data_IF_758452459084
#
_entry.id   IF_758452459084
#
_cell.length_a   1.000
_cell.length_b   1.000
_cell.length_c   1.000
_cell.angle_alpha   90.00
_cell.angle_beta   90.00
_cell.angle_gamma   90.00
#
_symmetry.space_group_name_H-M   'P 1'
#
loop_
_entity.id
_entity.type
_entity.pdbx_description
1 polymer ?
#
# COMPACT_ATOMS: atom_id res chain seq x y z
N UNK A 1 -19.17 -3.53 15.07
CA UNK A 1 -18.50 -2.66 14.12
C UNK A 1 -16.91 -3.69 14.26
N UNK A 2 -17.43 -4.81 14.65
CA UNK A 2 -15.68 -5.98 14.62
C UNK A 2 -15.35 -5.75 13.33
N UNK A 3 -16.06 -6.29 12.36
CA UNK A 3 -15.98 -6.30 11.19
C UNK A 3 -15.03 -5.38 10.53
N UNK A 4 -15.91 -3.95 10.27
CA UNK A 4 -14.64 -2.91 9.90
C UNK A 4 -13.31 -2.30 10.73
N UNK A 5 -13.24 -2.90 11.87
CA UNK A 5 -12.04 -3.20 12.75
C UNK A 5 -11.20 -4.21 11.87
N UNK A 6 -12.00 -5.41 11.75
CA UNK A 6 -10.63 -6.28 11.04
C UNK A 6 -10.08 -6.38 9.61
N UNK A 7 -11.34 -5.45 8.98
CA UNK A 7 -10.90 -4.89 7.37
C UNK A 7 -9.51 -3.94 7.17
N UNK A 8 -9.67 -3.01 8.73
CA UNK A 8 -8.82 -1.91 8.49
C UNK A 8 -7.27 -2.36 9.23
N UNK A 9 -7.07 -3.42 10.06
CA UNK A 9 -6.50 -4.08 10.27
C UNK A 9 -6.19 -5.16 9.51
N UNK A 10 -6.35 -5.76 8.46
CA UNK A 10 -6.18 -6.87 7.11
C UNK A 10 -5.51 -5.67 6.00
N UNK A 11 -6.20 -4.21 6.20
CA UNK A 11 -5.39 -3.80 4.84
C UNK A 11 -4.36 -3.12 5.13
N UNK A 12 -4.53 -2.78 6.61
CA UNK A 12 -2.87 -2.42 7.01
C UNK A 12 -1.79 -3.45 7.07
N UNK A 13 -1.95 -4.41 7.29
CA UNK A 13 -1.69 -5.63 6.69
C UNK A 13 -0.52 -5.82 5.56
N UNK A 14 -1.35 -5.38 4.85
CA UNK A 14 -1.04 -5.86 3.29
C UNK A 14 -0.88 -4.38 2.57
N UNK A 15 -0.90 -3.26 3.33
CA UNK A 15 0.24 -2.45 3.13
C UNK A 15 1.64 -2.60 3.79
N UNK A 16 1.80 -3.16 4.67
CA UNK A 16 3.08 -3.58 5.37
C UNK A 16 3.79 -4.74 4.73
N UNK A 17 2.63 -5.60 4.29
CA UNK A 17 3.57 -6.44 2.69
C UNK A 17 3.72 -6.08 1.62
N UNK A 18 3.30 -5.08 0.81
CA UNK A 18 3.72 -4.14 0.19
C UNK A 18 4.94 -3.42 0.17
N UNK A 19 4.93 -2.64 1.45
CA UNK A 19 6.22 -2.31 1.57
C UNK A 19 7.49 -3.57 1.44
N UNK A 20 7.39 -4.32 2.50
CA UNK A 20 8.02 -5.39 2.79
C UNK A 20 8.17 -6.22 0.94
N UNK A 21 7.65 -6.21 0.37
CA UNK A 21 8.08 -6.44 -1.27
C UNK A 21 8.49 -5.54 -2.24
N UNK A 22 8.26 -4.25 -2.02
CA UNK A 22 9.07 -3.07 -2.34
C UNK A 22 10.60 -3.34 -2.24
N UNK A 23 10.74 -3.19 -0.59
CA UNK A 23 12.23 -3.27 -0.43
C UNK A 23 12.86 -5.02 -0.72
N UNK A 24 12.16 -5.90 -0.46
CA UNK A 24 12.98 -7.09 -0.67
C UNK A 24 13.43 -7.28 -2.31
N UNK A 25 12.49 -6.71 -3.43
CA UNK A 25 13.20 -6.47 -4.91
C UNK A 25 14.16 -5.62 -4.74
N UNK A 26 14.33 -4.79 -4.39
CA UNK A 26 15.46 -3.95 -4.23
C UNK A 26 16.45 -4.37 -3.70
N UNK A 27 16.70 -4.92 -2.85
CA UNK A 27 17.88 -5.65 -2.08
C UNK A 27 18.42 -6.96 -3.19
N UNK A 28 17.55 -7.30 -3.96
CA UNK A 28 17.31 -9.05 -4.67
C UNK A 28 18.38 -8.44 -5.80
N UNK A 29 19.80 -8.26 -5.95
CA UNK A 29 20.23 -8.56 -6.83
C UNK A 29 19.91 -9.36 -8.36
N UNK A 30 19.70 -10.39 -8.21
CA UNK A 30 18.83 -11.20 -9.00
C UNK A 30 17.87 -11.02 -9.56
N UNK A 31 17.08 -9.93 -9.24
CA UNK A 31 15.91 -9.32 -9.64
C UNK A 31 16.27 -9.04 -11.32
N UNK A 32 16.43 -10.01 -11.99
CA UNK A 32 16.84 -9.79 -13.56
C UNK A 32 15.59 -9.24 -14.29
N UNK A 33 14.30 -8.85 -13.52
CA UNK A 33 12.90 -8.47 -14.11
C UNK A 33 12.76 -7.08 -13.80
N UNK A 34 13.31 -6.03 -12.84
CA UNK A 34 12.52 -4.87 -12.28
C UNK A 34 14.17 -4.24 -12.68
N UNK A 35 13.64 -3.15 -13.38
CA UNK A 35 14.86 -2.13 -13.27
C UNK A 35 14.66 -1.14 -12.26
N UNK A 36 15.91 -0.89 -11.73
CA UNK A 36 16.41 -0.76 -10.10
C UNK A 36 15.83 0.84 -10.02
N UNK A 37 15.73 1.58 -11.21
CA UNK A 37 15.36 3.09 -10.86
C UNK A 37 13.86 3.49 -11.00
N UNK A 38 13.21 2.21 -11.79
CA UNK A 38 11.65 2.42 -11.36
C UNK A 38 10.98 1.77 -10.42
N UNK A 39 12.16 0.87 -9.58
CA UNK A 39 11.46 0.20 -8.54
C UNK A 39 11.76 1.94 -7.25
N UNK A 40 12.78 1.99 -7.28
CA UNK A 40 13.43 3.47 -6.70
C UNK A 40 12.55 4.45 -6.05
N UNK A 41 11.65 4.94 -7.97
CA UNK A 41 10.61 5.38 -7.74
C UNK A 41 9.61 5.02 -7.25
N UNK A 42 9.29 4.07 -6.95
CA UNK A 42 8.17 3.49 -6.06
C UNK A 42 8.00 3.47 -4.52
N UNK A 43 9.26 3.23 -4.50
CA UNK A 43 9.73 3.48 -2.82
C UNK A 43 9.76 4.96 -2.33
N UNK A 44 10.36 5.88 -3.11
CA UNK A 44 10.09 7.22 -3.30
C UNK A 44 8.58 7.82 -2.78
N UNK A 45 7.72 7.46 -3.75
CA UNK A 45 6.03 8.04 -3.46
C UNK A 45 5.90 7.00 -1.67
N UNK A 46 5.99 5.77 -1.71
CA UNK A 46 6.05 5.29 -0.59
C UNK A 46 6.00 6.06 0.68
N UNK A 47 7.42 6.51 0.63
CA UNK A 47 7.87 7.61 1.44
C UNK A 47 7.56 8.59 2.16
N UNK A 48 6.79 9.88 0.54
CA UNK A 48 5.95 10.67 0.45
C UNK A 48 4.82 10.63 1.15
N UNK A 49 4.33 9.09 0.94
CA UNK A 49 2.78 9.22 1.75
C UNK A 49 3.12 8.59 2.77
N UNK A 50 4.05 8.42 3.54
CA UNK A 50 4.11 7.68 4.86
C UNK A 50 3.35 6.51 5.35
N UNK A 51 4.09 5.51 3.99
CA UNK A 51 3.09 4.52 4.14
C UNK A 51 3.19 3.31 5.49
N UNK A 52 4.72 3.20 5.77
CA UNK A 52 5.14 3.10 6.68
C UNK A 52 4.02 3.14 8.42
N UNK A 53 4.00 4.77 8.35
CA UNK A 53 3.49 5.42 9.32
C UNK A 53 2.14 4.99 8.95
N UNK A 54 1.51 5.29 8.30
CA UNK A 54 -0.19 4.75 7.50
C UNK A 54 -0.43 3.38 8.38
N UNK A 55 0.56 2.30 8.39
CA UNK A 55 -0.63 0.29 8.09
C UNK A 55 0.34 0.89 9.86
N UNK A 56 0.80 1.41 10.54
CA UNK A 56 1.20 1.52 12.01
C UNK A 56 0.18 2.26 12.54
N UNK A 57 -0.31 3.45 11.79
CA UNK A 57 -1.33 3.90 12.57
C UNK A 57 -3.05 3.18 13.32
N UNK A 58 -2.84 2.75 11.42
CA UNK A 58 -4.27 1.68 11.49
C UNK A 58 -4.15 0.74 12.09
N UNK A 59 -2.72 0.27 12.49
CA UNK A 59 -3.37 -1.16 13.54
C UNK A 59 -4.04 -0.34 14.91
N UNK A 60 -3.11 0.94 15.19
CA UNK A 60 -2.63 1.35 16.75
C UNK A 60 -4.16 1.43 16.97
N UNK A 61 -5.23 2.23 16.31
CA UNK A 61 -5.97 2.90 16.35
C UNK A 61 -7.25 1.79 16.38
N UNK A 62 -7.22 1.18 15.65
CA UNK A 62 -8.32 -0.27 15.42
C UNK A 62 -7.86 -1.17 16.08
N UNK A 63 -7.00 -1.31 16.95
CA UNK A 63 -6.64 -2.26 17.80
C UNK A 63 -7.92 -3.20 18.77
N UNK A 64 -8.59 -2.32 19.53
CA UNK A 64 -9.53 -2.04 20.40
C UNK A 64 -10.87 -1.75 20.24
N UNK A 65 -10.93 -0.90 19.31
CA UNK A 65 -11.99 -0.17 18.78
C UNK A 65 -11.72 0.62 17.88
N UNK A 66 -13.05 0.54 17.27
CA UNK A 66 -13.31 1.16 15.49
C UNK A 66 -13.38 2.59 15.77
N UNK A 67 -12.04 3.40 15.25
CA UNK A 67 -12.25 4.85 15.47
C UNK A 67 -12.78 5.50 13.39
N UNK A 68 -13.63 5.57 13.37
CA UNK A 68 -13.88 5.60 11.82
C UNK A 68 -13.64 6.70 11.39
N UNK A 69 -13.64 7.86 11.93
CA UNK A 69 -13.08 9.27 11.34
C UNK A 69 -11.45 9.18 10.99
N UNK A 70 -10.88 8.76 11.83
CA UNK A 70 -9.57 8.51 11.65
C UNK A 70 -8.96 7.43 10.82
N UNK A 71 -9.57 6.20 10.76
CA UNK A 71 -9.56 5.06 9.93
C UNK A 71 -9.73 5.82 8.67
N UNK A 72 -11.15 6.99 8.07
CA UNK A 72 -11.19 7.01 6.56
C UNK A 72 -10.10 8.04 6.69
N UNK A 73 -9.71 9.21 7.39
CA UNK A 73 -8.79 10.20 6.73
C UNK A 73 -7.56 9.37 6.87
N UNK A 74 -7.32 8.05 7.32
CA UNK A 74 -5.69 7.33 6.73
C UNK A 74 -5.74 6.36 5.64
N UNK A 75 -6.89 6.12 5.66
CA UNK A 75 -7.03 5.50 4.13
C UNK A 75 -7.26 6.36 3.21
N UNK A 76 -7.54 7.71 2.82
CA UNK A 76 -7.81 8.66 1.72
C UNK A 76 -6.48 8.81 1.34
N UNK A 77 -5.84 9.00 2.62
CA UNK A 77 -4.37 9.49 2.49
C UNK A 77 -3.23 8.16 1.26
N UNK A 78 -3.81 7.23 1.58
CA UNK A 78 -3.26 5.84 1.46
C UNK A 78 -3.59 5.45 -0.28
N UNK A 79 -4.83 6.23 0.00
CA UNK A 79 -5.37 5.94 -1.63
C UNK A 79 -4.78 6.84 -2.80
N UNK A 80 -4.15 8.35 -2.04
CA UNK A 80 -3.94 9.24 -2.93
C UNK A 80 -2.35 9.19 -3.89
N UNK A 81 -1.19 8.31 -2.69
CA UNK A 81 -0.38 7.52 -2.73
C UNK A 81 0.02 6.32 -3.90
N UNK A 82 -1.52 5.53 -3.64
CA UNK A 82 -1.75 4.05 -4.42
C UNK A 82 -1.90 4.56 -5.94
N UNK A 83 -3.11 5.57 -6.20
CA UNK A 83 -3.29 6.09 -7.39
C UNK A 83 -2.41 5.99 -8.31
N UNK A 84 -1.27 7.66 -7.63
CA UNK A 84 0.01 7.32 -8.38
C UNK A 84 1.02 6.44 -8.77
N UNK A 85 1.06 5.54 -7.73
CA UNK A 85 1.69 4.04 -7.82
C UNK A 85 0.98 3.20 -8.81
N UNK A 86 -0.24 3.29 -9.36
CA UNK A 86 -0.88 2.56 -10.12
C UNK A 86 -0.54 3.13 -11.56
N UNK A 87 -1.08 4.24 -11.18
CA UNK A 87 -0.70 5.07 -12.52
C UNK A 87 0.83 5.06 -13.36
N UNK A 88 1.84 5.04 -12.47
CA UNK A 88 3.08 4.94 -12.57
C UNK A 88 3.37 3.15 -13.26
N UNK A 89 3.30 2.19 -12.32
CA UNK A 89 3.07 1.07 -12.78
C UNK A 89 2.32 0.42 -14.33
N UNK A 90 1.19 1.01 -14.66
CA UNK A 90 0.80 0.74 -15.99
C UNK A 90 1.56 1.72 -16.95
N UNK A 91 2.40 2.73 -17.04
CA UNK A 91 2.83 3.67 -17.48
C UNK A 91 4.23 2.26 -18.15
N UNK A 92 4.61 1.72 -16.91
CA UNK A 92 6.01 1.07 -17.22
C UNK A 92 5.57 -0.35 -16.73
N UNK A 93 4.46 -0.71 -17.34
CA UNK A 93 4.44 -2.17 -17.06
C UNK A 93 5.49 -3.54 -17.53
N UNK A 94 5.88 -3.12 -18.53
CA UNK A 94 6.85 -4.48 -18.81
C UNK A 94 7.76 -4.36 -17.85
N UNK A 95 8.43 -3.20 -17.06
CA UNK A 95 9.39 -3.31 -15.52
C UNK A 95 8.75 -3.71 -14.65
N UNK A 96 7.36 -3.78 -14.44
CA UNK A 96 6.94 -3.42 -12.91
C UNK A 96 5.39 -4.36 -12.94
N UNK A 97 5.60 -5.25 -14.07
CA UNK A 97 4.17 -5.73 -13.92
C UNK A 97 3.61 -6.51 -12.79
N UNK A 98 4.85 -6.87 -12.22
CA UNK A 98 4.87 -7.76 -10.85
C UNK A 98 4.16 -7.35 -9.33
N UNK A 99 3.96 -6.09 -9.81
CA UNK A 99 3.15 -5.21 -8.67
C UNK A 99 2.08 -4.96 -8.75
N UNK A 100 1.51 -5.64 -10.13
CA UNK A 100 -0.07 -5.06 -10.59
C UNK A 100 -1.08 -6.01 -9.93
N UNK A 101 -0.73 -7.30 -9.35
CA UNK A 101 -1.56 -8.17 -8.42
C UNK A 101 -1.79 -7.57 -7.28
N UNK A 102 -0.89 -7.02 -6.71
CA UNK A 102 -0.84 -6.46 -4.90
C UNK A 102 -1.43 -4.63 -5.03
N UNK A 103 -1.10 -4.38 -6.08
CA UNK A 103 -2.27 -2.92 -6.21
C UNK A 103 -3.50 -3.19 -6.33
N UNK A 104 -3.98 -3.86 -6.97
CA UNK A 104 -5.04 -4.32 -7.40
C UNK A 104 -5.79 -4.58 -5.83
N UNK A 105 -5.23 -5.91 -5.04
CA UNK A 105 -5.79 -6.42 -4.06
C UNK A 105 -5.83 -5.09 -3.00
N UNK A 106 -4.71 -4.00 -2.89
CA UNK A 106 -4.39 -2.81 -1.86
C UNK A 106 -5.65 -2.21 -2.25
N UNK A 107 -5.93 -1.48 -4.09
CA UNK A 107 -7.00 -0.82 -3.99
C UNK A 107 -8.49 -1.36 -4.00
N UNK A 108 -8.61 -2.86 -4.15
CA UNK A 108 -10.42 -3.62 -3.74
C UNK A 108 -10.55 -3.39 -1.86
N UNK A 109 -9.26 -3.51 -0.88
CA UNK A 109 -9.69 -3.21 0.33
C UNK A 109 -9.57 -1.68 0.34
N UNK A 110 -9.25 -0.77 -0.31
CA UNK A 110 -9.45 0.32 -0.09
C UNK A 110 -10.85 1.02 -0.05
N UNK A 111 -11.15 0.44 -1.41
CA UNK A 111 -12.62 0.74 -1.34
C UNK A 111 -13.58 0.37 -0.95
N UNK A 112 -13.27 -0.71 0.00
CA UNK A 112 -14.21 -1.22 0.55
C UNK A 112 -15.07 -0.39 1.67
N UNK A 113 -14.20 0.40 1.87
CA UNK A 113 -14.14 1.70 3.27
C UNK A 113 -15.17 3.11 2.01
N UNK A 114 -15.06 2.93 1.17
CA UNK A 114 -15.93 4.02 0.03
C UNK A 114 -17.07 3.67 0.18
N UNK A 115 -18.27 4.39 1.15
CA UNK A 115 -19.70 4.13 0.82
C UNK A 115 -20.14 5.88 0.00
#
# INVERSE_FOLDING_TARGET
>A
MQFEMQKAIMLAENINNFIKFVHKTHGNKNSVYVKADKLYQIKLIMEEFQYQIIADELIRINRYSWDEKYTHYLIDRFQEGLGIIEEYVKINYDDLFIFSGRLYSLKNLSLSFSK
#
